data_IF_601051083024
#
_entry.id   IF_601051083024
#
_cell.length_a   1.000
_cell.length_b   1.000
_cell.length_c   1.000
_cell.angle_alpha   90.00
_cell.angle_beta   90.00
_cell.angle_gamma   90.00
#
_symmetry.space_group_name_H-M   'P 1'
#
loop_
_entity.id
_entity.type
_entity.pdbx_description
1 polymer ?
#
# COMPACT_ATOMS: atom_id res chain seq x y z
N UNK A 1 15.42 52.56 -6.60
CA UNK A 1 14.30 51.63 -7.34
C UNK A 1 15.06 50.92 -7.97
N UNK A 2 14.49 49.21 -7.73
CA UNK A 2 15.09 47.98 -8.24
C UNK A 2 14.65 47.26 -6.75
N UNK A 3 14.20 45.86 -7.20
CA UNK A 3 12.90 45.31 -5.91
C UNK A 3 13.52 44.17 -5.02
N UNK A 4 12.74 43.94 -4.85
CA UNK A 4 12.13 42.56 -4.02
C UNK A 4 13.21 41.37 -4.31
N UNK A 5 13.64 40.63 -3.41
CA UNK A 5 13.49 39.28 -3.02
C UNK A 5 13.44 38.78 -1.64
N UNK A 6 12.08 38.66 -1.43
CA UNK A 6 11.24 38.21 -0.04
C UNK A 6 11.75 36.60 -0.41
N UNK A 7 12.93 35.95 -0.35
CA UNK A 7 13.42 34.74 -0.42
C UNK A 7 12.68 33.83 0.51
N UNK A 8 11.69 33.28 0.13
CA UNK A 8 10.27 32.65 1.13
C UNK A 8 11.46 31.33 1.32
N UNK A 9 12.21 31.21 2.13
CA UNK A 9 12.97 29.93 2.65
C UNK A 9 11.33 29.32 2.66
N UNK A 10 11.06 27.99 2.07
CA UNK A 10 10.51 27.25 1.88
C UNK A 10 11.49 26.17 2.75
N UNK A 11 10.55 26.11 3.88
CA UNK A 11 10.93 25.46 4.89
C UNK A 11 10.57 24.12 4.23
N UNK A 12 11.07 23.02 3.25
CA UNK A 12 10.59 21.90 2.89
C UNK A 12 10.67 20.92 3.99
N UNK A 13 9.65 20.82 4.89
CA UNK A 13 9.48 19.77 5.87
C UNK A 13 10.45 18.49 5.31
N UNK A 14 11.57 18.75 5.62
CA UNK A 14 12.37 16.89 5.93
C UNK A 14 11.58 16.22 6.97
N UNK A 15 10.85 15.03 6.35
CA UNK A 15 10.33 14.13 7.39
C UNK A 15 11.40 13.47 8.28
N UNK A 16 10.56 13.55 9.57
CA UNK A 16 11.94 13.03 10.23
C UNK A 16 12.48 11.57 9.66
N UNK A 17 13.66 11.96 10.28
CA UNK A 17 14.98 10.48 9.37
C UNK A 17 14.06 8.77 9.88
N UNK A 18 13.07 8.69 10.29
CA UNK A 18 12.71 7.63 10.72
C UNK A 18 11.86 6.49 9.85
N UNK A 19 10.67 8.08 9.40
CA UNK A 19 9.77 7.59 8.38
C UNK A 19 10.23 7.71 6.76
N UNK A 20 10.69 6.97 6.34
CA UNK A 20 11.07 6.79 4.38
C UNK A 20 9.97 6.86 4.18
N UNK A 21 9.48 8.08 3.58
CA UNK A 21 8.19 7.74 2.82
C UNK A 21 8.46 6.66 2.11
N UNK A 22 7.99 5.45 2.39
CA UNK A 22 8.03 4.54 1.30
C UNK A 22 7.02 5.41 -0.05
N UNK A 23 8.08 5.19 -0.69
CA UNK A 23 7.56 6.12 -2.09
C UNK A 23 6.67 4.52 -2.95
N UNK A 24 5.82 4.31 -2.38
CA UNK A 24 4.96 3.23 -2.23
C UNK A 24 4.87 3.25 -4.84
N UNK A 25 5.39 3.15 -4.82
CA UNK A 25 5.08 2.93 -6.68
C UNK A 25 3.83 2.28 -7.19
N UNK A 26 3.11 2.52 -7.72
CA UNK A 26 1.77 2.29 -7.83
C UNK A 26 2.20 1.64 -9.11
N UNK A 27 1.93 0.02 -9.16
CA UNK A 27 2.39 -0.84 -9.75
C UNK A 27 3.49 -1.85 -9.24
N UNK A 28 4.09 -2.06 -8.56
CA UNK A 28 5.19 -2.91 -7.93
C UNK A 28 4.20 -3.81 -7.28
N UNK A 29 4.94 -4.93 -7.77
CA UNK A 29 4.30 -6.04 -7.71
C UNK A 29 5.10 -6.95 -6.06
N UNK A 30 4.59 -7.37 -4.95
CA UNK A 30 4.88 -7.92 -3.91
C UNK A 30 4.31 -9.10 -3.17
N UNK A 31 4.80 -9.76 -2.47
CA UNK A 31 4.09 -10.73 -2.04
C UNK A 31 4.27 -10.50 -0.67
N UNK A 32 3.62 -11.18 0.23
CA UNK A 32 3.21 -11.03 1.42
C UNK A 32 2.39 -11.85 2.07
N UNK A 33 1.84 -12.38 3.49
CA UNK A 33 1.09 -13.06 4.16
C UNK A 33 -0.20 -12.67 4.00
N UNK A 34 -0.85 -13.23 4.43
CA UNK A 34 -2.83 -12.44 4.52
C UNK A 34 -2.13 -12.38 6.37
N UNK A 35 -2.62 -11.41 6.74
CA UNK A 35 -2.76 -11.11 8.39
C UNK A 35 -4.20 -11.38 9.13
N UNK A 36 -5.48 -10.82 8.16
CA UNK A 36 -6.36 -11.40 8.86
C UNK A 36 -7.51 -11.05 7.14
N UNK A 37 -8.51 -11.86 7.47
CA UNK A 37 -9.33 -11.88 6.76
C UNK A 37 -11.01 -11.63 7.44
N UNK A 38 -11.81 -10.71 6.45
CA UNK A 38 -13.40 -10.50 6.85
C UNK A 38 -14.22 -10.69 5.75
N UNK A 39 -15.53 -10.52 6.19
CA UNK A 39 -16.25 -10.66 4.73
C UNK A 39 -16.19 -9.70 3.84
N UNK A 40 -15.60 -10.27 3.22
CA UNK A 40 -15.78 -9.17 1.50
C UNK A 40 -14.87 -8.39 1.33
N UNK A 41 -13.49 -8.37 2.70
CA UNK A 41 -12.19 -7.89 2.59
C UNK A 41 -11.28 -8.71 3.46
N UNK A 42 -9.75 -8.33 2.74
CA UNK A 42 -8.82 -8.75 3.97
C UNK A 42 -7.70 -7.52 4.24
N UNK A 43 -6.97 -8.14 4.87
CA UNK A 43 -5.64 -6.91 5.32
C UNK A 43 -4.90 -8.18 5.29
N UNK A 44 -3.42 -7.87 4.14
CA UNK A 44 -2.15 -8.44 4.07
C UNK A 44 -1.29 -7.63 4.85
N UNK A 45 -0.41 -8.53 5.71
CA UNK A 45 0.76 -8.24 6.82
C UNK A 45 1.53 -7.60 5.54
N UNK A 46 1.48 -6.27 6.64
CA UNK A 46 2.99 -5.13 5.05
C UNK A 46 3.76 -4.94 6.68
N UNK A 47 5.10 -5.11 7.00
CA UNK A 47 5.69 -4.36 7.82
C UNK A 47 6.14 -2.59 7.67
N UNK A 48 6.49 -2.51 6.73
CA UNK A 48 6.25 -1.13 5.86
C UNK A 48 5.69 -0.06 6.13
N UNK A 49 3.97 -0.42 5.89
CA UNK A 49 2.79 0.18 6.31
C UNK A 49 1.51 -0.35 6.87
N UNK A 50 1.27 0.37 7.59
CA UNK A 50 -0.41 -0.16 8.48
C UNK A 50 -0.77 -0.98 7.29
N UNK A 51 -1.12 -1.77 7.80
CA UNK A 51 -1.91 -3.45 7.33
C UNK A 51 -2.38 -3.17 5.80
N UNK A 52 -1.58 -3.84 4.98
CA UNK A 52 -2.37 -3.09 3.33
C UNK A 52 -4.20 -3.87 3.48
N UNK A 53 -4.51 -3.05 3.10
CA UNK A 53 -6.27 -3.40 2.75
C UNK A 53 -6.37 -3.75 1.40
N UNK A 54 -7.51 -5.21 0.73
CA UNK A 54 -7.54 -5.56 0.11
C UNK A 54 -8.98 -6.17 -0.14
N UNK A 55 -9.53 -5.86 -1.21
CA UNK A 55 -11.30 -5.84 -1.53
C UNK A 55 -11.34 -7.55 -2.25
N UNK A 56 -12.23 -8.55 -2.12
CA UNK A 56 -12.19 -9.61 -2.90
C UNK A 56 -12.53 -9.23 -4.19
N UNK A 57 -13.02 -8.34 -5.08
CA UNK A 57 -13.33 -7.66 -5.90
C UNK A 57 -12.16 -7.46 -6.55
N UNK A 58 -11.00 -7.35 -6.25
CA UNK A 58 -8.90 -7.65 -6.87
C UNK A 58 -8.25 -8.84 -6.93
N UNK A 59 -9.14 -9.52 -6.30
CA UNK A 59 -8.66 -11.08 -6.38
C UNK A 59 -8.68 -11.75 -7.79
N UNK A 60 -8.04 -11.88 -8.10
CA UNK A 60 -7.33 -12.45 -9.55
C UNK A 60 -6.70 -13.99 -9.57
N UNK A 61 -7.62 -14.90 -10.50
CA UNK A 61 -7.16 -16.27 -10.46
C UNK A 61 -7.04 -16.92 -9.11
N UNK A 62 -8.06 -16.67 -8.36
CA UNK A 62 -8.28 -17.43 -6.57
C UNK A 62 -9.41 -16.56 -6.10
N UNK A 63 -10.75 -17.61 -5.36
CA UNK A 63 -11.39 -17.19 -4.42
C UNK A 63 -11.07 -17.06 -3.39
N UNK A 64 -11.68 -16.14 -2.59
CA UNK A 64 -11.47 -15.28 -1.06
C UNK A 64 -11.72 -16.66 -0.45
N UNK A 65 -13.03 -17.30 -0.88
CA UNK A 65 -12.80 -19.07 0.04
C UNK A 65 -11.91 -19.74 0.40
N UNK A 66 -11.39 -19.81 -0.59
CA UNK A 66 -9.54 -20.27 -0.60
C UNK A 66 -8.53 -19.50 -0.07
N UNK A 67 -8.80 -18.61 0.53
CA UNK A 67 -8.00 -17.66 1.36
C UNK A 67 -7.66 -18.16 2.41
N UNK A 68 -6.47 -17.69 3.26
CA UNK A 68 -6.74 -18.12 4.93
C UNK A 68 -5.34 -17.29 5.54
N UNK A 69 -5.82 -16.73 6.61
CA UNK A 69 -4.57 -16.11 7.34
C UNK A 69 -3.71 -17.20 7.71
N UNK A 70 -2.36 -15.69 7.08
CA UNK A 70 -1.03 -16.84 7.36
C UNK A 70 -0.83 -17.54 5.71
N UNK A 71 -1.35 -17.51 4.61
CA UNK A 71 -1.34 -17.85 3.33
C UNK A 71 -0.71 -17.15 2.49
N UNK A 72 0.15 -17.26 1.76
CA UNK A 72 1.46 -16.05 1.33
C UNK A 72 0.84 -15.57 -0.21
N UNK A 73 0.24 -14.23 0.10
CA UNK A 73 -0.29 -13.93 -1.76
C UNK A 73 0.88 -12.99 -2.36
N UNK A 74 0.36 -13.03 -3.73
CA UNK A 74 1.37 -11.35 -4.44
C UNK A 74 0.04 -10.50 -4.88
N UNK A 75 0.34 -9.58 -4.40
CA UNK A 75 -0.60 -8.31 -5.36
C UNK A 75 0.38 -7.38 -5.39
N UNK A 76 -0.28 -6.73 -6.08
CA UNK A 76 0.22 -4.85 -6.82
C UNK A 76 -0.47 -3.89 -5.93
N UNK A 77 0.86 -3.49 -5.40
CA UNK A 77 1.12 -2.10 -4.11
C UNK A 77 -0.10 -1.05 -5.55
N UNK A 78 -0.72 -0.79 -5.00
CA UNK A 78 -1.64 0.90 -5.66
C UNK A 78 -2.24 1.34 -4.79
N UNK A 79 -2.71 2.55 -4.56
CA UNK A 79 -3.19 3.99 -4.07
C UNK A 79 -4.79 3.93 -4.41
N UNK A 80 -5.67 4.12 -3.44
CA UNK A 80 -7.17 4.87 -3.74
C UNK A 80 -7.34 6.24 -4.09
N UNK A 81 -8.15 6.88 -4.29
CA UNK A 81 -8.81 8.16 -4.55
C UNK A 81 -8.18 9.19 -3.34
N UNK A 82 -8.00 8.34 -2.28
CA UNK A 82 -7.62 9.34 -1.07
C UNK A 82 -6.52 9.08 -0.80
N UNK A 83 -5.60 8.72 -1.27
CA UNK A 83 -4.48 8.20 -1.31
C UNK A 83 -3.75 7.27 -0.49
N UNK A 84 -4.83 6.13 0.14
CA UNK A 84 -4.13 5.25 0.85
C UNK A 84 -3.84 4.13 0.38
N UNK A 85 -2.57 3.10 0.30
CA UNK A 85 -2.09 2.28 -0.32
C UNK A 85 -2.87 1.32 0.21
N UNK A 86 -3.36 0.26 -1.29
CA UNK A 86 -4.22 -1.01 -1.45
C UNK A 86 -3.84 -2.11 -2.08
N UNK A 87 -3.75 -3.23 -1.66
CA UNK A 87 -3.32 -4.24 -2.81
C UNK A 87 -4.72 -4.04 -4.18
N UNK A 88 -3.85 -4.63 -5.17
CA UNK A 88 -4.87 -4.85 -6.24
C UNK A 88 -4.18 -6.33 -7.07
N UNK A 89 -4.87 -6.68 -7.59
CA UNK A 89 -4.60 -7.82 -8.71
C UNK A 89 -3.68 -9.10 -7.53
N UNK A 90 -4.87 -9.26 -6.21
CA UNK A 90 -4.13 -10.32 -5.01
C UNK A 90 -4.50 -11.91 -5.70
N UNK A 91 -3.38 -12.11 -5.78
CA UNK A 91 -3.18 -14.26 -6.08
C UNK A 91 -2.71 -15.07 -5.10
N UNK A 92 -3.16 -16.06 -4.81
CA UNK A 92 -3.06 -16.70 -3.80
C UNK A 92 -1.08 -17.64 -4.77
N UNK A 93 -0.64 -17.42 -3.65
CA UNK A 93 1.14 -17.86 -3.92
C UNK A 93 0.97 -18.72 -3.11
N UNK A 94 0.99 -20.61 -3.60
CA UNK A 94 1.75 -21.62 -2.86
C UNK A 94 2.38 -22.82 -3.40
#
# INVERSE_FOLDING_TARGET
FFPMNRLFVERKKTPPADEIPVEIEEGEVMTSTIYSLKDGYGFISFPQTNNLFFHYSFLIDTDFNDLREGDSVEFTLSKNERGEPIARNVKLVR
#
